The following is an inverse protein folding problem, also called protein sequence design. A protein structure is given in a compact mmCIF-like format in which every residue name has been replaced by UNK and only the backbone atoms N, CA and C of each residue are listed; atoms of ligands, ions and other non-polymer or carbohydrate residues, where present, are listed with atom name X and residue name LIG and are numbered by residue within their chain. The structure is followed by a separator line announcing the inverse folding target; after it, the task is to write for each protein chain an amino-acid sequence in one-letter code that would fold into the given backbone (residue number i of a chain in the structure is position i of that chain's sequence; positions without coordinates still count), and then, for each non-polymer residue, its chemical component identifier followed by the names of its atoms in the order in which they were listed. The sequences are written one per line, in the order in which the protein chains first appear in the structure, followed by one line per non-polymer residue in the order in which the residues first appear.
data_IF_169843784116
#
_entry.id   IF_169843784116
#
_cell.length_a   1.000
_cell.length_b   1.000
_cell.length_c   1.000
_cell.angle_alpha   90.00
_cell.angle_beta   90.00
_cell.angle_gamma   90.00
#
_symmetry.space_group_name_H-M   'P 1'
#
loop_
_entity.id
_entity.type
_entity.pdbx_description
1 polymer ?
#
# COMPACT_ATOMS: atom_id res chain seq x y z
N UNK A 1 0.04 14.28 -3.17
CA UNK A 1 -0.96 13.18 -3.75
C UNK A 1 -0.63 11.97 -3.43
N UNK A 2 -0.50 10.96 -2.17
CA UNK A 2 0.33 9.67 -2.55
C UNK A 2 -1.16 8.92 -3.09
N UNK A 3 -1.38 8.87 -3.99
CA UNK A 3 -1.79 7.84 -4.07
C UNK A 3 -1.21 6.21 -4.40
N UNK A 4 -1.22 5.95 -3.07
CA UNK A 4 -1.00 4.45 -2.59
C UNK A 4 -1.99 3.27 -3.50
N UNK A 5 -1.69 2.87 -4.69
CA UNK A 5 -1.99 1.87 -5.28
C UNK A 5 -1.66 0.69 -4.67
N UNK A 6 -2.37 0.05 -3.57
CA UNK A 6 -1.94 -1.60 -3.68
C UNK A 6 -1.86 -1.91 -3.98
N UNK A 7 -1.20 -2.30 -5.36
CA UNK A 7 -1.58 -3.19 -6.25
C UNK A 7 -0.90 -4.56 -5.87
N UNK A 8 -1.82 -5.35 -5.36
CA UNK A 8 -0.97 -7.03 -5.49
C UNK A 8 -1.41 -7.34 -7.08
N UNK A 9 -0.29 -6.91 -7.60
CA UNK A 9 0.08 -7.19 -9.33
C UNK A 9 0.68 -8.06 -8.66
N UNK A 10 0.15 -9.67 -8.91
CA UNK A 10 1.57 -11.04 -9.16
C UNK A 10 1.41 -10.72 -10.21
N UNK A 11 1.71 -9.40 -11.35
CA UNK A 11 2.30 -9.45 -12.89
C UNK A 11 3.24 -8.39 -12.56
N UNK A 12 3.69 -8.17 -12.09
CA UNK A 12 5.28 -7.33 -12.46
C UNK A 12 4.34 -6.22 -13.35
N UNK A 13 3.64 -5.38 -12.77
CA UNK A 13 3.16 -3.77 -13.36
C UNK A 13 3.11 -2.97 -12.07
N UNK A 14 4.16 -2.34 -11.83
CA UNK A 14 4.72 -1.15 -11.09
C UNK A 14 3.09 -0.67 -11.14
N UNK A 15 2.39 0.32 -10.21
CA UNK A 15 1.58 0.95 -10.53
C UNK A 15 2.64 2.41 -10.60
N UNK A 16 2.25 3.54 -12.06
CA UNK A 16 2.22 4.33 -12.00
C UNK A 16 1.89 5.52 -11.29
N UNK A 17 2.65 6.79 -11.15
CA UNK A 17 2.33 7.99 -10.56
C UNK A 17 2.44 9.53 -11.42
N UNK A 18 1.62 10.52 -10.92
CA UNK A 18 1.71 11.97 -11.75
C UNK A 18 2.68 12.66 -10.95
N UNK A 19 3.54 13.33 -11.94
CA UNK A 19 3.77 14.45 -10.97
C UNK A 19 2.64 15.55 -10.42
N UNK A 20 3.35 16.21 -9.16
CA UNK A 20 2.65 16.90 -8.88
C UNK A 20 1.64 18.17 -9.91
N UNK A 21 1.98 18.49 -10.48
CA UNK A 21 1.54 19.45 -11.66
C UNK A 21 0.81 18.96 -12.81
N UNK A 22 0.78 17.72 -13.09
CA UNK A 22 -0.18 16.58 -13.79
C UNK A 22 0.38 16.71 -15.59
N UNK A 23 1.63 17.10 -15.17
CA UNK A 23 2.55 17.29 -16.71
C UNK A 23 3.49 15.64 -17.29
N UNK A 24 3.63 14.98 -16.05
CA UNK A 24 4.43 13.56 -16.51
C UNK A 24 4.07 12.63 -15.84
N UNK A 25 3.93 11.08 -16.69
CA UNK A 25 3.29 9.98 -15.87
C UNK A 25 4.63 9.37 -15.41
N UNK A 26 5.09 8.37 -14.55
CA UNK A 26 5.92 7.84 -14.32
C UNK A 26 5.41 6.58 -14.01
N UNK A 27 5.87 5.23 -14.60
CA UNK A 27 6.12 3.88 -14.17
C UNK A 27 7.09 3.11 -14.57
N UNK A 28 7.02 1.84 -14.20
CA UNK A 28 7.87 0.61 -14.77
C UNK A 28 7.56 0.13 -15.55
N UNK A 29 8.46 -0.02 -16.45
CA UNK A 29 8.15 -1.16 -17.82
C UNK A 29 9.17 -2.24 -17.58
N UNK A 30 8.92 -3.65 -17.67
CA UNK A 30 9.05 -4.52 -17.54
C UNK A 30 10.13 -5.09 -16.14
N UNK A 31 9.62 -4.65 -15.31
CA UNK A 31 10.36 -4.71 -14.01
C UNK A 31 11.55 -3.60 -13.48
N UNK A 32 12.31 -2.90 -14.97
CA UNK A 32 13.18 -2.87 -14.93
C UNK A 32 13.78 -1.24 -15.34
N UNK A 33 12.49 -0.34 -15.84
CA UNK A 33 12.70 0.82 -16.62
C UNK A 33 12.05 1.59 -16.22
N UNK A 34 12.41 2.82 -15.24
CA UNK A 34 11.60 3.72 -14.99
C UNK A 34 11.52 4.38 -15.76
N UNK A 35 10.27 4.47 -16.34
CA UNK A 35 10.04 5.75 -17.51
C UNK A 35 9.26 7.05 -17.14
N UNK A 36 9.72 8.30 -17.45
CA UNK A 36 9.02 9.45 -17.53
C UNK A 36 8.16 9.78 -19.31
N UNK A 37 6.77 9.93 -18.59
CA UNK A 37 5.67 9.84 -20.34
C UNK A 37 5.32 11.72 -19.92
N UNK A 38 5.86 12.38 -20.76
CA UNK A 38 5.31 13.44 -20.71
C UNK A 38 3.68 13.41 -21.36
N UNK A 39 2.75 14.08 -20.87
CA UNK A 39 1.78 13.79 -21.05
C UNK A 39 1.04 14.68 -22.23
N UNK A 40 1.57 15.71 -22.29
CA UNK A 40 1.55 16.75 -23.28
C UNK A 40 1.50 16.16 -24.86
N UNK A 41 2.96 15.66 -24.74
CA UNK A 41 4.04 15.40 -26.16
C UNK A 41 3.62 14.11 -26.21
N UNK A 42 3.29 13.15 -25.17
CA UNK A 42 3.98 11.93 -25.30
C UNK A 42 5.36 11.50 -25.29
N UNK A 43 6.38 11.92 -25.31
CA UNK A 43 7.52 11.73 -25.40
C UNK A 43 7.71 10.79 -24.12
N UNK A 44 8.43 10.01 -24.27
CA UNK A 44 9.09 8.67 -23.11
C UNK A 44 10.69 9.45 -23.07
N UNK A 45 11.10 9.21 -21.73
CA UNK A 45 12.42 9.08 -20.73
C UNK A 45 12.33 8.50 -20.18
N UNK A 46 13.81 7.81 -20.07
CA UNK A 46 14.14 6.75 -19.39
C UNK A 46 14.94 7.60 -18.45
N UNK A 47 13.91 7.04 -17.06
CA UNK A 47 15.01 8.27 -16.07
C UNK A 47 15.80 7.00 -15.47
N UNK A 48 16.15 5.65 -15.03
CA UNK A 48 16.35 4.75 -14.14
C UNK A 48 16.50 3.38 -14.61
N UNK A 49 17.33 2.96 -14.78
CA UNK A 49 17.52 1.42 -15.17
C UNK A 49 18.10 0.34 -13.99
N UNK A 50 17.06 -0.32 -14.01
CA UNK A 50 17.45 -1.85 -12.57
C UNK A 50 18.55 -2.50 -13.40
N UNK A 51 20.02 -2.42 -12.88
CA UNK A 51 20.92 -3.20 -13.20
C UNK A 51 20.95 -5.36 -13.83
N UNK A 52 21.67 -5.25 -14.41
CA UNK A 52 21.67 -7.03 -14.57
C UNK A 52 21.46 -8.19 -13.23
N UNK A 53 22.03 -7.62 -12.58
CA UNK A 53 22.05 -8.59 -11.68
C UNK A 53 20.76 -8.42 -10.38
N UNK A 54 19.73 -7.56 -10.61
CA UNK A 54 19.00 -6.86 -9.74
C UNK A 54 17.41 -7.29 -10.84
N UNK A 55 16.41 -7.38 -9.75
CA UNK A 55 14.49 -7.28 -10.39
C UNK A 55 14.03 -6.15 -9.20
N UNK A 56 13.74 -5.03 -10.53
CA UNK A 56 12.75 -4.75 -9.44
C UNK A 56 11.72 -4.86 -8.98
N UNK A 57 11.40 -4.45 -7.73
CA UNK A 57 10.05 -5.05 -7.02
C UNK A 57 9.34 -4.49 -6.26
N UNK A 58 7.80 -4.52 -6.57
CA UNK A 58 6.87 -4.01 -6.22
C UNK A 58 6.78 -2.59 -6.75
N UNK A 59 6.14 -1.62 -5.31
CA UNK A 59 5.36 -0.02 -5.89
C UNK A 59 6.64 0.32 -5.62
N UNK A 60 7.14 1.46 -6.58
CA UNK A 60 8.21 2.78 -6.34
C UNK A 60 7.38 3.71 -6.33
N UNK A 61 7.50 4.33 -5.23
CA UNK A 61 6.74 5.71 -4.76
C UNK A 61 7.91 6.71 -4.69
N UNK A 62 7.39 8.34 -5.20
CA UNK A 62 7.82 9.25 -5.41
C UNK A 62 7.65 9.88 -3.95
N UNK A 63 8.80 10.82 -3.75
CA UNK A 63 8.38 11.83 -1.99
C UNK A 63 7.48 13.30 -3.02
N UNK A 64 6.98 14.09 -1.98
CA UNK A 64 5.56 14.89 -2.03
C UNK A 64 5.86 15.70 -3.33
N UNK A 65 7.27 16.42 -3.50
CA UNK A 65 7.57 17.14 -4.92
C UNK A 65 8.27 16.80 -6.06
N UNK A 66 7.85 15.36 -6.39
CA UNK A 66 8.58 14.83 -7.08
C UNK A 66 9.66 14.55 -7.80
N UNK A 67 10.71 14.65 -6.58
CA UNK A 67 12.26 15.18 -7.41
C UNK A 67 12.56 13.81 -7.20
N UNK A 68 12.58 12.34 -6.07
CA UNK A 68 12.73 11.47 -5.69
C UNK A 68 11.71 10.50 -6.09
N UNK A 69 12.40 9.46 -5.71
CA UNK A 69 11.49 8.02 -5.78
C UNK A 69 12.19 7.14 -5.29
N UNK A 70 11.87 6.30 -3.97
CA UNK A 70 12.37 4.88 -3.57
C UNK A 70 11.37 3.72 -3.99
N UNK A 71 12.29 2.83 -3.93
CA UNK A 71 12.20 1.83 -4.64
C UNK A 71 12.92 0.44 -3.95
N UNK A 72 12.11 -0.70 -4.35
CA UNK A 72 12.85 -2.33 -3.85
C UNK A 72 13.54 -3.10 -5.18
N UNK A 73 14.53 -3.35 -4.89
CA UNK A 73 15.28 -4.41 -5.87
C UNK A 73 15.70 -5.92 -5.20
N UNK A 74 15.53 -6.66 -6.06
CA UNK A 74 15.75 -7.90 -5.16
C UNK A 74 17.21 -8.63 -6.08
N UNK A 75 17.72 -9.49 -5.57
CA UNK A 75 18.98 -9.99 -6.27
C UNK A 75 18.62 -10.90 -7.54
N UNK A 76 18.95 -11.01 -8.64
CA UNK A 76 17.95 -11.59 -9.56
C UNK A 76 18.41 -13.47 -8.99
N UNK A 77 19.81 -13.54 -8.12
CA UNK A 77 19.83 -14.94 -8.11
C UNK A 77 19.12 -15.93 -6.96
N UNK A 78 18.17 -14.60 -6.53
CA UNK A 78 17.23 -15.19 -5.82
C UNK A 78 15.90 -14.59 -6.26
N UNK A 79 15.55 -14.06 -6.76
CA UNK A 79 14.37 -14.04 -7.05
C UNK A 79 13.41 -15.00 -8.01
N UNK A 80 12.46 -14.95 -7.42
CA UNK A 80 11.91 -16.52 -8.22
C UNK A 80 10.29 -15.76 -8.55
N UNK A 81 9.00 -16.20 -9.32
CA UNK A 81 7.82 -15.54 -9.51
C UNK A 81 6.95 -16.24 -8.30
N UNK A 82 6.58 -15.56 -7.41
CA UNK A 82 5.72 -15.69 -6.79
C UNK A 82 4.12 -15.69 -7.35
N UNK A 83 4.05 -17.15 -7.75
CA UNK A 83 3.01 -17.79 -8.41
C UNK A 83 1.99 -18.38 -7.42
N UNK A 84 2.21 -18.97 -6.25
CA UNK A 84 1.11 -19.59 -5.77
C UNK A 84 2.37 -19.33 -3.82
N UNK A 85 1.19 -20.04 -3.16
CA UNK A 85 1.51 -19.59 -1.75
C UNK A 85 2.80 -20.70 -1.35
N UNK A 86 3.00 -21.70 -1.77
CA UNK A 86 4.18 -22.51 -1.28
C UNK A 86 5.63 -21.73 -2.06
N UNK A 87 5.57 -21.32 -3.32
CA UNK A 87 6.88 -20.74 -3.64
C UNK A 87 6.96 -19.11 -2.65
N UNK A 88 6.15 -18.72 -2.13
CA UNK A 88 5.85 -17.62 -1.50
C UNK A 88 6.22 -17.83 0.09
N UNK A 89 6.23 -19.25 0.01
CA UNK A 89 6.41 -19.41 1.87
C UNK A 89 7.97 -19.88 1.56
N UNK A 90 8.81 -20.32 0.53
CA UNK A 90 10.16 -20.91 0.15
C UNK A 90 10.91 -19.31 0.29
N UNK A 91 10.53 -18.78 -0.99
CA UNK A 91 10.82 -17.45 -1.09
C UNK A 91 11.34 -16.77 0.73
N UNK A 92 10.26 -16.36 1.31
CA UNK A 92 10.54 -16.10 2.82
C UNK A 92 11.83 -16.81 3.66
N UNK A 93 11.25 -18.35 3.09
CA UNK A 93 12.34 -18.88 4.38
C UNK A 93 13.83 -18.97 3.56
N UNK A 94 13.97 -18.46 2.36
CA UNK A 94 15.22 -18.27 1.49
C UNK A 94 15.89 -17.10 2.08
N UNK A 95 14.90 -15.98 2.44
CA UNK A 95 15.96 -14.69 3.39
C UNK A 95 16.31 -13.98 1.65
N UNK A 96 15.84 -13.58 0.75
CA UNK A 96 16.13 -13.11 -0.52
C UNK A 96 16.86 -11.70 -0.18
N UNK A 97 18.01 -11.47 -0.62
CA UNK A 97 18.66 -10.28 -0.82
C UNK A 97 18.47 -9.25 -0.98
N UNK A 98 17.86 -8.20 -0.74
CA UNK A 98 17.11 -7.16 -0.86
C UNK A 98 17.78 -5.62 -1.06
N UNK A 99 17.54 -4.96 -1.43
CA UNK A 99 17.81 -3.48 -1.26
C UNK A 99 16.49 -2.60 -1.46
N UNK A 100 16.64 -1.49 -0.55
CA UNK A 100 16.04 -0.04 -0.79
C UNK A 100 16.52 0.70 -1.23
N UNK A 101 16.28 1.60 -2.27
CA UNK A 101 17.60 2.58 -3.04
C UNK A 101 16.53 3.74 -3.24
N UNK A 102 17.38 4.64 -3.28
CA UNK A 102 16.44 6.08 -4.04
C UNK A 102 16.84 6.40 -4.84
N UNK A 103 16.12 7.24 -5.97
CA UNK A 103 16.27 7.31 -7.05
C UNK A 103 15.80 8.55 -7.71
N UNK A 104 16.73 9.87 -7.72
CA UNK A 104 16.73 11.43 -8.12
C UNK A 104 16.12 10.83 -9.86
N UNK A 105 15.06 11.97 -9.77
CA UNK A 105 13.76 11.50 -10.77
C UNK A 105 15.12 12.61 -11.76
N UNK A 106 15.24 13.28 -11.66
CA UNK A 106 16.13 14.39 -12.94
C UNK A 106 17.34 14.20 -13.73
N UNK A 107 18.00 13.52 -12.58
CA UNK A 107 19.74 12.52 -13.30
C UNK A 107 19.86 11.35 -13.04
N UNK A 108 18.14 10.58 -12.85
CA UNK A 108 18.28 8.97 -13.05
C UNK A 108 19.17 8.49 -12.04
N UNK A 109 20.15 9.09 -11.08
CA UNK A 109 21.58 8.75 -10.27
C UNK A 109 20.62 8.34 -8.89
N UNK A 110 20.90 6.84 -8.58
CA UNK A 110 20.52 6.23 -7.62
C UNK A 110 21.12 5.74 -6.06
N UNK A 111 21.02 5.53 -5.81
CA UNK A 111 21.94 5.53 -4.08
C UNK A 111 20.98 4.06 -3.27
N UNK A 112 22.07 3.12 -2.78
CA UNK A 112 21.33 2.13 -1.60
C UNK A 112 21.39 2.81 -0.64
N UNK A 113 19.77 3.11 -0.18
CA UNK A 113 19.68 3.62 1.17
C UNK A 113 19.71 2.33 2.30
N UNK A 114 19.13 1.36 2.04
CA UNK A 114 18.94 -0.11 3.55
C UNK A 114 19.36 -1.06 2.44
N UNK A 115 20.32 -2.17 3.05
CA UNK A 115 20.47 -3.51 2.03
C UNK A 115 20.49 -4.61 3.26
N UNK A 116 19.31 -5.81 3.11
CA UNK A 116 19.52 -6.97 3.85
C UNK A 116 19.24 -8.08 3.16
N UNK A 117 19.25 -9.23 3.88
CA UNK A 117 18.96 -10.25 3.15
C UNK A 117 17.53 -11.26 4.11
N UNK A 118 16.77 -9.90 3.78
CA UNK A 118 15.32 -10.04 4.22
C UNK A 118 14.31 -9.45 2.84
N UNK A 119 13.11 -10.27 2.84
CA UNK A 119 12.19 -9.72 2.23
C UNK A 119 11.74 -8.43 2.18
N UNK A 120 12.34 -7.35 1.56
CA UNK A 120 11.59 -5.91 1.39
C UNK A 120 10.38 -5.29 0.32
N UNK A 121 9.90 -4.71 1.08
CA UNK A 121 8.78 -4.13 0.27
C UNK A 121 8.43 -3.00 0.90
N UNK A 122 6.99 -2.25 0.01
CA UNK A 122 6.01 -1.20 0.17
C UNK A 122 7.27 -0.39 0.71
N UNK A 123 8.28 0.32 0.13
CA UNK A 123 8.64 1.79 0.39
C UNK A 123 7.84 2.78 0.18
N UNK A 124 8.25 3.97 0.97
CA UNK A 124 7.09 4.96 1.05
C UNK A 124 7.13 6.22 2.17
N UNK A 125 8.06 7.27 0.97
CA UNK A 125 8.04 8.42 1.68
C UNK A 125 7.31 9.10 2.66
N UNK A 126 8.04 9.28 3.92
CA UNK A 126 6.81 10.15 4.69
C UNK A 126 6.50 11.55 3.71
N UNK A 127 5.08 11.62 3.61
CA UNK A 127 4.94 13.46 2.99
C UNK A 127 5.25 14.23 3.48
N UNK A 128 5.60 15.31 2.91
CA UNK A 128 6.56 16.58 3.25
C UNK A 128 7.24 16.79 4.04
N UNK A 129 8.30 15.71 4.05
CA UNK A 129 9.45 15.13 4.70
C UNK A 129 10.36 13.87 3.90
N UNK A 130 11.13 14.84 3.39
CA UNK A 130 12.23 13.95 2.57
C UNK A 130 13.54 13.15 3.04
N UNK A 131 13.15 13.34 4.07
CA UNK A 131 13.74 12.13 4.97
C UNK A 131 13.69 10.69 5.39
N UNK A 132 12.84 10.88 6.03
CA UNK A 132 12.17 9.45 6.19
C UNK A 132 11.10 8.61 5.38
N UNK A 133 11.78 7.48 5.03
CA UNK A 133 11.23 6.27 4.15
C UNK A 133 11.02 5.29 5.21
N UNK A 134 9.42 5.35 5.13
CA UNK A 134 8.94 3.53 5.84
C UNK A 134 8.83 2.37 4.73
N UNK A 135 9.39 1.42 5.28
CA UNK A 135 9.44 0.00 4.73
C UNK A 135 8.95 -1.19 5.03
N UNK A 136 8.67 -2.22 4.54
CA UNK A 136 7.87 -3.17 5.30
C UNK A 136 9.67 -4.98 4.88
N UNK A 137 9.14 -5.50 6.14
CA UNK A 137 9.71 -6.75 6.17
C UNK A 137 8.36 -7.52 5.43
N UNK A 138 8.35 -8.30 4.52
CA UNK A 138 7.25 -8.92 3.24
C UNK A 138 7.25 -10.37 4.27
N UNK A 139 6.20 -11.07 4.25
CA UNK A 139 6.10 -12.56 4.52
C UNK A 139 4.94 -13.12 4.71
N UNK A 140 4.61 -14.39 5.03
CA UNK A 140 3.48 -15.26 5.84
C UNK A 140 3.45 -13.88 6.92
N UNK A 141 2.19 -13.55 7.03
CA UNK A 141 1.85 -12.57 8.15
C UNK A 141 2.46 -13.16 9.33
N UNK A 142 1.83 -14.15 10.01
CA UNK A 142 2.09 -15.17 11.03
C UNK A 142 3.99 -15.29 11.33
N UNK A 143 4.72 -15.20 10.32
CA UNK A 143 6.05 -15.48 10.54
C UNK A 143 6.95 -14.37 10.66
N UNK A 144 6.34 -13.18 10.58
CA UNK A 144 6.96 -11.74 9.92
C UNK A 144 6.97 -11.25 12.02
N UNK A 145 7.66 -11.11 12.21
CA UNK A 145 8.24 -10.30 13.95
C UNK A 145 7.96 -8.79 13.56
N UNK A 146 8.17 -8.42 13.10
CA UNK A 146 8.58 -6.64 12.64
C UNK A 146 8.21 -6.33 11.04
N UNK A 147 6.40 -5.95 10.68
CA UNK A 147 6.35 -5.77 9.23
C UNK A 147 6.99 -4.11 9.19
N UNK A 148 6.80 -3.36 10.08
CA UNK A 148 7.10 -1.80 9.52
C UNK A 148 8.25 -1.28 9.63
N UNK A 149 9.29 -1.06 9.60
CA UNK A 149 10.20 0.12 9.71
C UNK A 149 10.04 0.94 8.90
N UNK A 150 10.92 2.01 9.35
CA UNK A 150 11.80 3.36 9.06
C UNK A 150 13.34 3.36 9.18
N UNK A 151 13.51 4.32 8.26
CA UNK A 151 15.04 4.27 7.71
C UNK A 151 15.35 6.12 7.35
N UNK A 152 16.08 6.35 7.47
CA UNK A 152 16.37 7.56 6.92
C UNK A 152 16.68 7.44 5.58
N UNK A 153 16.84 8.59 4.33
CA UNK A 153 17.17 8.64 3.24
C UNK A 153 18.92 8.18 3.17
N UNK A 154 19.25 8.66 4.25
CA UNK A 154 20.91 8.27 4.36
C UNK A 154 21.18 6.79 4.79
N UNK A 155 20.39 5.81 4.92
CA UNK A 155 20.61 5.23 5.40
C UNK A 155 20.90 5.01 6.99
N UNK A 156 20.64 5.76 7.47
CA UNK A 156 20.48 6.34 9.25
C UNK A 156 19.35 5.77 9.74
N UNK A 157 19.21 5.60 11.24
CA UNK A 157 18.07 5.57 12.45
C UNK A 157 17.38 4.33 11.69
N UNK A 158 17.67 2.78 11.28
CA UNK A 158 16.73 2.26 10.37
C UNK A 158 15.93 1.44 12.28
N UNK A 159 15.02 1.37 12.55
CA UNK A 159 13.93 1.08 13.48
C UNK A 159 12.75 0.66 13.23
N UNK A 160 12.41 -0.63 13.69
CA UNK A 160 10.91 -0.29 14.18
C UNK A 160 9.84 0.06 14.28
N UNK A 161 8.54 0.22 13.64
CA UNK A 161 7.19 0.76 14.10
C UNK A 161 7.15 -0.03 14.88
N UNK A 162 7.00 -1.00 15.18
CA UNK A 162 6.41 -1.98 15.30
C UNK A 162 6.82 -3.04 16.05
N UNK A 163 7.29 -4.08 17.01
CA UNK A 163 7.95 -5.32 17.33
C UNK A 163 5.68 -6.27 17.24
N UNK A 164 5.68 -7.55 16.69
CA UNK A 164 4.66 -7.96 16.89
C UNK A 164 4.44 -8.84 18.20
N UNK A 165 3.40 -8.73 18.95
CA UNK A 165 3.31 -9.51 20.07
C UNK A 165 2.87 -11.38 19.29
N UNK A 166 3.07 -12.17 20.06
CA UNK A 166 3.03 -13.76 19.62
C UNK A 166 1.41 -13.67 18.91
N UNK A 167 0.96 -14.33 17.37
CA UNK A 167 0.13 -14.36 16.24
C UNK A 167 -0.59 -13.10 16.26
N UNK A 168 0.39 -12.29 16.00
CA UNK A 168 -0.16 -10.56 15.98
C UNK A 168 0.35 -10.85 14.17
N UNK A 169 -0.18 -10.01 13.50
CA UNK A 169 -0.43 -9.61 12.42
C UNK A 169 -0.28 -8.11 11.91
N UNK A 170 0.74 -7.38 11.24
CA UNK A 170 0.11 -5.96 11.07
C UNK A 170 0.40 -5.75 9.31
N UNK A 171 -0.59 -5.15 8.98
CA UNK A 171 -0.94 -5.15 7.57
C UNK A 171 -1.26 -3.27 6.88
N UNK A 172 -1.93 -2.84 5.84
CA UNK A 172 -2.27 -2.07 5.80
C UNK A 172 -1.50 -0.56 5.69
N UNK A 173 -0.38 -0.81 6.11
CA UNK A 173 0.48 0.22 6.47
C UNK A 173 0.61 1.50 5.22
N UNK A 174 -0.15 2.98 5.54
CA UNK A 174 0.39 4.38 4.95
C UNK A 174 0.53 5.46 5.76
N UNK A 175 1.12 6.35 5.24
CA UNK A 175 1.21 7.59 5.79
C UNK A 175 0.22 8.16 5.51
N UNK A 176 -0.86 9.01 6.71
CA UNK A 176 -1.54 10.35 6.61
C UNK A 176 -1.17 11.16 5.68
N UNK A 177 -1.62 11.60 4.61
CA UNK A 177 -1.52 12.39 3.71
C UNK A 177 -0.50 13.55 3.81
N UNK A 178 -0.92 14.38 5.35
CA UNK A 178 -0.15 15.42 5.86
C UNK A 178 0.91 15.37 6.57
N UNK A 179 1.78 13.66 6.89
CA UNK A 179 2.87 13.18 7.10
C UNK A 179 2.41 12.96 8.49
N UNK A 180 1.45 13.67 9.01
CA UNK A 180 1.51 13.19 10.62
C UNK A 180 1.73 12.27 11.39
N UNK A 181 1.15 11.19 10.85
CA UNK A 181 1.25 9.63 11.02
C UNK A 181 1.80 8.65 10.10
N UNK A 182 2.17 7.28 10.82
CA UNK A 182 1.79 6.38 9.76
C UNK A 182 0.58 5.46 10.78
N UNK A 183 -0.12 5.10 9.58
CA UNK A 183 -1.49 4.39 10.08
C UNK A 183 -1.44 2.89 9.33
N UNK A 184 -2.18 1.85 10.75
CA UNK A 184 -1.95 0.61 10.23
C UNK A 184 -2.79 -0.45 10.77
N UNK A 185 -2.96 -1.78 10.37
CA UNK A 185 -4.08 -2.54 10.74
C UNK A 185 -3.29 -3.62 11.72
N UNK A 186 -4.04 -3.57 12.90
CA UNK A 186 -3.02 -4.88 13.66
C UNK A 186 -4.17 -6.25 13.71
N UNK A 187 -4.12 -7.14 14.07
CA UNK A 187 -5.13 -8.21 14.05
C UNK A 187 -4.05 -9.93 14.86
N UNK A 188 -4.98 -10.44 15.74
CA UNK A 188 -4.15 -11.66 16.21
C UNK A 188 -4.88 -12.79 15.87
N UNK A 189 -4.15 -14.05 15.34
CA UNK A 189 -4.50 -14.65 14.94
C UNK A 189 -5.60 -15.97 15.90
N UNK A 190 -6.95 -16.08 15.04
CA UNK A 190 -8.00 -16.41 15.99
C UNK A 190 -9.05 -15.52 16.59
N UNK A 191 -8.29 -14.07 16.68
CA UNK A 191 -9.82 -12.97 16.95
C UNK A 191 -10.12 -12.67 16.18
N UNK A 192 -11.94 -12.58 16.28
CA UNK A 192 -12.44 -11.69 15.46
C UNK A 192 -12.03 -10.15 15.77
N UNK A 193 -12.16 -9.18 14.82
CA UNK A 193 -11.89 -7.62 14.79
C UNK A 193 -10.45 -7.30 14.25
N UNK A 194 -10.47 -6.34 14.20
CA UNK A 194 -9.43 -5.25 13.82
C UNK A 194 -9.44 -4.32 14.22
N UNK A 195 -7.69 -3.92 14.49
CA UNK A 195 -7.84 -2.53 15.16
C UNK A 195 -6.96 -1.49 14.72
N UNK A 196 -7.25 -0.19 14.15
CA UNK A 196 -6.37 0.91 13.76
C UNK A 196 -5.75 0.71 14.41
N UNK A 197 -4.36 1.29 14.11
CA UNK A 197 -3.32 1.90 14.83
C UNK A 197 -2.55 3.00 14.07
N UNK A 198 -2.68 4.08 15.13
CA UNK A 198 -1.55 5.52 14.85
C UNK A 198 -0.02 5.47 15.33
N UNK A 199 0.83 5.83 14.76
CA UNK A 199 2.37 5.40 15.18
C UNK A 199 2.46 7.20 14.81
N UNK A 200 3.11 7.51 15.82
CA UNK A 200 3.84 8.76 15.69
C UNK A 200 5.13 9.09 15.79
N UNK A 201 5.66 8.85 14.31
CA UNK A 201 6.76 9.31 14.30
C UNK A 201 8.05 9.71 14.85
N UNK A 202 7.80 11.18 15.45
CA UNK A 202 8.20 11.51 16.19
C UNK A 202 8.27 11.36 17.69
N UNK A 203 7.45 10.87 18.34
CA UNK A 203 7.47 10.00 19.88
C UNK A 203 7.81 8.51 19.58
N UNK A 204 7.27 8.14 18.37
CA UNK A 204 7.39 7.01 18.77
C UNK A 204 6.26 5.62 19.20
N UNK A 205 5.27 6.38 19.60
CA UNK A 205 4.18 5.95 20.41
C UNK A 205 3.35 5.33 19.21
N UNK A 206 2.65 4.10 19.54
CA UNK A 206 1.38 3.48 19.16
C UNK A 206 0.17 3.89 19.91
N UNK A 207 -0.72 3.90 19.11
CA UNK A 207 -2.13 4.39 19.66
C UNK A 207 -2.86 3.85 18.84
N UNK A 208 -3.73 2.68 19.83
CA UNK A 208 -5.00 1.96 19.23
C UNK A 208 -6.16 2.85 18.69
N UNK A 209 -6.55 3.51 17.70
CA UNK A 209 -7.61 4.34 17.46
C UNK A 209 -8.96 3.90 17.54
N UNK A 210 -9.56 2.47 16.91
CA UNK A 210 -10.67 1.67 16.80
C UNK A 210 -10.38 0.73 16.58
N UNK A 211 -11.33 0.03 16.74
CA UNK A 211 -11.85 -1.53 16.42
C UNK A 211 -12.50 -1.22 14.55
N UNK A 212 -12.30 -2.11 14.10
CA UNK A 212 -12.94 -2.08 12.32
C UNK A 212 -13.20 -3.40 11.87
N UNK A 213 -14.22 -3.35 11.14
CA UNK A 213 -14.75 -4.77 10.45
C UNK A 213 -13.65 -5.39 9.29
N UNK A 214 -13.32 -6.39 9.02
CA UNK A 214 -12.68 -6.90 7.86
C UNK A 214 -12.70 -5.87 6.77
N UNK A 215 -11.56 -5.14 6.51
CA UNK A 215 -11.39 -4.35 5.16
C UNK A 215 -10.36 -5.12 4.77
N UNK A 216 -10.48 -5.29 3.06
CA UNK A 216 -9.25 -5.68 2.47
C UNK A 216 -8.18 -4.42 2.01
N UNK A 217 -8.83 -3.41 2.44
CA UNK A 217 -7.85 -1.54 1.67
C UNK A 217 -8.21 -1.11 2.92
N UNK A 218 -7.25 0.18 3.54
CA UNK A 218 -7.90 1.27 4.36
C UNK A 218 -7.05 2.49 4.10
N UNK A 219 -7.52 3.58 3.23
CA UNK A 219 -6.95 4.72 3.64
C UNK A 219 -7.62 6.00 4.72
N UNK A 220 -6.89 7.07 4.07
CA UNK A 220 -7.37 8.03 4.93
C UNK A 220 -7.48 9.45 4.08
N UNK A 221 -8.44 10.70 4.65
CA UNK A 221 -8.28 12.01 4.05
C UNK A 221 -6.99 12.35 4.88
N UNK A 222 -7.49 13.83 4.29
CA UNK A 222 -5.15 14.88 4.16
C UNK A 222 -4.70 14.58 5.57
N UNK A 223 -6.09 14.74 6.55
CA UNK A 223 -5.43 15.05 8.16
C UNK A 223 -5.48 13.75 8.86
N UNK A 224 -5.83 12.49 8.19
CA UNK A 224 -6.35 11.44 9.05
C UNK A 224 -7.51 11.42 9.87
N UNK A 225 -8.73 12.47 10.34
CA UNK A 225 -9.63 12.50 11.33
C UNK A 225 -10.84 11.65 10.20
N UNK A 226 -10.49 10.83 9.14
CA UNK A 226 -11.38 10.14 8.57
C UNK A 226 -10.88 9.20 7.90
N UNK A 227 -11.37 8.07 7.71
CA UNK A 227 -10.63 7.01 7.02
C UNK A 227 -11.22 6.35 6.21
N UNK A 228 -11.67 5.67 4.85
CA UNK A 228 -11.92 4.91 4.34
C UNK A 228 -11.47 3.09 3.99
N UNK A 229 -13.07 2.19 3.99
CA UNK A 229 -12.20 1.18 3.84
C UNK A 229 -12.90 0.10 2.65
N UNK A 230 -12.86 -0.84 2.44
CA UNK A 230 -13.78 -1.73 1.89
C UNK A 230 -13.91 -2.67 2.13
N UNK A 231 -15.32 -3.40 2.55
CA UNK A 231 -15.44 -4.58 2.92
C UNK A 231 -14.98 -5.73 1.98
N UNK A 232 -14.65 -7.08 2.84
CA UNK A 232 -13.24 -7.86 2.30
C UNK A 232 -14.95 -8.71 1.37
N UNK A 233 -14.28 -9.39 0.01
CA UNK A 233 -14.98 -9.89 -1.03
C UNK A 233 -15.15 -11.05 -1.29
N UNK A 234 -13.43 -11.75 -0.90
CA UNK A 234 -13.05 -12.55 -1.28
C UNK A 234 -13.15 -14.20 -0.46
N UNK A 235 -14.08 -14.67 -1.07
CA UNK A 235 -13.93 -16.01 -0.20
C UNK A 235 -12.52 -16.79 -0.48
N UNK A 236 -11.49 -16.06 0.83
CA UNK A 236 -10.46 -16.57 0.55
C UNK A 236 -10.83 -18.36 1.30
N UNK A 237 -9.83 -19.37 0.56
CA UNK A 237 -10.16 -20.17 0.82
C UNK A 237 -9.29 -20.87 3.17
N UNK A 238 -10.67 -20.27 3.79
CA UNK A 238 -10.58 -20.44 4.78
C UNK A 238 -9.33 -21.68 5.68
N UNK A 239 -9.10 -22.28 4.75
CA UNK A 239 -7.71 -22.90 5.10
C UNK A 239 -6.48 -22.10 5.10
N UNK A 240 -6.27 -21.60 4.42
CA UNK A 240 -4.86 -20.21 3.82
C UNK A 240 -5.07 -19.21 4.81
N UNK A 241 -6.22 -18.38 5.55
CA UNK A 241 -6.00 -17.73 6.26
C UNK A 241 -6.73 -17.77 7.58
N UNK A 242 -6.20 -18.75 8.17
CA UNK A 242 -6.46 -19.27 9.68
C UNK A 242 -7.58 -19.43 10.10
N UNK A 243 -8.52 -19.04 9.80
CA UNK A 243 -9.95 -19.60 9.99
C UNK A 243 -10.60 -18.40 10.21
N UNK A 244 -10.84 -17.22 9.40
CA UNK A 244 -11.08 -16.07 9.34
C UNK A 244 -12.29 -16.34 7.79
N UNK A 245 -13.51 -16.65 7.94
CA UNK A 245 -14.51 -16.61 6.75
C UNK A 245 -14.86 -14.90 6.89
N UNK A 246 -14.36 -14.87 5.50
CA UNK A 246 -15.03 -13.20 5.44
C UNK A 246 -16.13 -13.33 4.36
N UNK A 247 -17.28 -13.21 5.09
CA UNK A 247 -18.40 -13.07 4.26
C UNK A 247 -17.99 -12.12 3.13
N UNK A 248 -18.36 -12.25 2.10
CA UNK A 248 -18.56 -11.44 0.99
C UNK A 248 -19.35 -9.72 1.83
N UNK A 249 -18.57 -9.30 1.99
CA UNK A 249 -19.17 -7.36 2.12
C UNK A 249 -18.88 -6.61 1.22
N UNK A 250 -20.19 -6.20 0.51
CA UNK A 250 -20.10 -4.98 -0.39
C UNK A 250 -19.62 -3.80 -0.20
N UNK A 251 -19.96 -3.79 0.92
CA UNK A 251 -19.84 -1.91 1.69
C UNK A 251 -18.66 -1.26 1.70
N UNK A 252 -18.53 -0.10 1.11
CA UNK A 252 -17.40 0.59 1.67
C UNK A 252 -17.76 1.53 3.30
N UNK A 253 -16.57 1.63 4.54
CA UNK A 253 -17.00 2.25 5.28
C UNK A 253 -15.95 3.44 5.28
N UNK A 254 -16.61 4.05 5.88
CA UNK A 254 -16.14 5.46 6.81
C UNK A 254 -16.18 5.60 7.79
N UNK A 255 -14.76 5.44 8.58
CA UNK A 255 -14.48 5.91 9.77
C UNK A 255 -14.53 7.24 10.36
N UNK A 256 -15.05 7.31 11.54
CA UNK A 256 -14.74 8.94 12.18
C UNK A 256 -14.11 8.48 13.22
N UNK A 257 -12.97 8.74 13.05
CA UNK A 257 -11.83 8.91 14.12
C UNK A 257 -12.33 9.18 15.82
N UNK A 258 -12.36 10.18 15.42
CA UNK A 258 -12.64 11.49 16.72
C UNK A 258 -13.93 10.37 17.48
N UNK A 259 -14.83 10.24 17.33
CA UNK A 259 -15.97 9.35 17.47
C UNK A 259 -15.53 7.84 17.49
N UNK A 260 -14.58 7.24 17.06
CA UNK A 260 -14.89 5.78 17.19
C UNK A 260 -15.38 4.82 16.45
N UNK A 261 -16.48 5.60 15.67
CA UNK A 261 -17.55 4.98 15.29
C UNK A 261 -17.42 4.98 13.49
N UNK A 262 -17.80 4.06 12.88
CA UNK A 262 -17.99 3.42 11.44
C UNK A 262 -19.07 3.44 10.69
N UNK A 263 -19.39 3.69 9.46
CA UNK A 263 -20.59 3.99 9.07
C UNK A 263 -20.35 3.46 7.45
N UNK A 264 -21.43 2.70 7.21
CA UNK A 264 -21.55 1.89 5.28
C UNK A 264 -21.90 3.10 5.21
N UNK A 265 -21.51 3.46 3.84
CA UNK A 265 -21.63 4.55 2.97
C UNK A 265 -22.44 4.43 1.87
N UNK A 266 -21.81 3.12 0.92
CA UNK A 266 -21.97 2.74 -0.61
C UNK A 266 -21.79 1.13 -0.67
N UNK A 267 -22.22 0.75 -1.48
CA UNK A 267 -22.30 -0.60 -1.83
C UNK A 267 -20.88 -0.36 -3.18
N UNK A 268 -20.22 -1.07 -2.84
CA UNK A 268 -18.97 -1.30 -4.24
C UNK A 268 -19.59 -2.46 -5.27
N UNK A 269 -20.68 -3.93 -4.33
CA UNK A 269 -20.55 -4.49 -5.48
C UNK A 269 -19.23 -5.21 -6.19
N UNK A 270 -17.85 -4.88 -5.89
CA UNK A 270 -17.31 -5.51 -6.66
C UNK A 270 -17.01 -7.01 -6.80
N UNK A 271 -16.75 -7.57 -7.75
CA UNK A 271 -17.29 -9.22 -8.02
C UNK A 271 -15.63 -9.91 -7.21
N UNK A 272 -14.50 -9.17 -6.83
CA UNK A 272 -12.92 -9.63 -6.77
C UNK A 272 -12.83 -10.73 -7.84
N UNK A 273 -13.40 -10.72 -8.91
CA UNK A 273 -12.88 -11.70 -10.38
C UNK A 273 -11.84 -10.98 -10.60
N UNK A 274 -10.82 -12.19 -11.50
CA UNK A 274 -9.76 -11.83 -12.50
C UNK A 274 -10.14 -10.60 -13.65
N UNK A 275 -9.81 -10.01 -14.09
CA UNK A 275 -10.04 -8.99 -15.14
C UNK A 275 -10.00 -9.98 -16.58
N UNK A 276 -10.84 -10.11 -17.69
CA UNK A 276 -10.49 -11.03 -18.50
C UNK A 276 -9.15 -10.69 -19.10
N UNK A 277 -8.20 -11.78 -19.57
CA UNK A 277 -7.02 -11.73 -20.52
C UNK A 277 -6.16 -10.89 -19.40
N UNK A 278 -6.38 -10.89 -17.71
CA UNK A 278 -5.08 -10.54 -17.14
C UNK A 278 -5.06 -10.77 -15.90
N UNK A 279 -4.03 -10.81 -15.23
CA UNK A 279 -4.46 -11.65 -13.54
C UNK A 279 -4.48 -10.52 -12.73
N UNK A 280 -4.95 -9.54 -13.40
CA UNK A 280 -5.11 -8.72 -12.04
C UNK A 280 -6.93 -8.59 -11.71
N UNK A 281 -6.43 -8.49 -10.46
CA UNK A 281 -8.74 -8.46 -9.43
C UNK A 281 -8.81 -7.08 -9.58
N UNK A 282 -10.21 -7.52 -9.54
CA UNK A 282 -11.04 -5.93 -9.17
C UNK A 282 -11.36 -5.72 -7.95
N UNK A 283 -10.23 -4.81 -7.12
CA UNK A 283 -10.77 -4.28 -6.05
C UNK A 283 -11.12 -2.79 -6.03
N UNK A 284 -12.15 -2.74 -4.79
CA UNK A 284 -12.74 -1.39 -4.93
C UNK A 284 -11.92 -0.05 -4.62
N UNK A 285 -10.55 -0.43 -3.61
CA UNK A 285 -9.53 0.29 -3.32
C UNK A 285 -10.11 2.17 -3.15
N UNK A 286 -10.85 2.00 -2.32
CA UNK A 286 -11.59 3.40 -2.15
C UNK A 286 -10.59 4.36 -0.98
N UNK A 287 -10.56 5.65 -1.71
CA UNK A 287 -9.87 7.05 -1.78
C UNK A 287 -11.05 8.30 -1.11
N UNK A 288 -10.64 9.37 -0.53
CA UNK A 288 -11.12 10.18 -0.64
C UNK A 288 -10.80 11.31 -1.68
N UNK A 289 -12.00 12.01 -2.23
CA UNK A 289 -11.51 13.18 -3.13
C UNK A 289 -10.79 14.23 -2.29
N UNK A 290 -10.20 15.26 -2.61
CA UNK A 290 -9.55 15.95 -2.25
C UNK A 290 -10.13 17.38 -1.20
N UNK A 291 -11.16 17.14 -1.34
CA UNK A 291 -11.86 17.92 -0.68
C UNK A 291 -13.03 17.10 -0.06
N UNK A 292 -12.98 16.03 0.80
CA UNK A 292 -13.50 15.04 1.51
C UNK A 292 -15.08 14.67 1.08
N UNK A 293 -15.57 15.10 -0.34
CA UNK A 293 -16.87 15.34 -0.60
C UNK A 293 -17.63 13.92 -1.20
N UNK A 294 -16.01 13.02 -1.50
CA UNK A 294 -16.77 11.73 -1.97
C UNK A 294 -15.92 11.01 -1.95
N UNK A 295 -15.89 9.39 -1.76
CA UNK A 295 -14.66 8.86 -2.14
C UNK A 295 -14.91 8.09 -3.76
N UNK A 296 -14.06 7.81 -4.27
CA UNK A 296 -13.31 7.26 -5.28
C UNK A 296 -13.14 5.29 -5.10
N UNK A 297 -13.96 4.91 -5.66
CA UNK A 297 -13.29 3.42 -5.84
C UNK A 297 -13.44 2.66 -7.19
N UNK A 298 -13.22 1.77 -7.35
CA UNK A 298 -13.23 0.71 -8.28
C UNK A 298 -14.39 -0.31 -8.74
N UNK A 299 -15.35 -0.57 -9.15
CA UNK A 299 -16.04 -1.82 -9.21
C UNK A 299 -16.38 -2.22 -11.24
N UNK A 300 -16.68 -3.71 -11.06
CA UNK A 300 -16.95 -4.29 -12.03
C UNK A 300 -18.54 -4.40 -12.06
N UNK A 301 -18.73 -4.23 -11.18
CA UNK A 301 -20.92 -4.17 -10.68
C UNK A 301 -21.99 -4.22 -11.97
N UNK A 302 -21.29 -2.80 -13.22
CA UNK A 302 -22.00 -2.84 -14.42
C UNK A 302 -21.28 -3.70 -15.68
N UNK A 303 -20.59 -5.16 -15.03
CA UNK A 303 -20.39 -6.02 -15.94
C UNK A 303 -18.69 -5.49 -16.65
N UNK A 304 -17.91 -5.01 -16.20
CA UNK A 304 -16.74 -4.14 -16.44
C UNK A 304 -16.13 -3.30 -15.45
N UNK A 305 -14.82 -3.30 -15.29
CA UNK A 305 -14.26 -2.64 -14.58
C UNK A 305 -14.19 -1.58 -14.61
N UNK A 306 -14.99 -0.27 -13.80
CA UNK A 306 -14.87 1.07 -13.87
C UNK A 306 -14.36 1.93 -12.62
N UNK A 307 -14.28 3.37 -12.90
CA UNK A 307 -14.08 4.02 -11.50
C UNK A 307 -15.76 4.41 -11.40
N UNK A 308 -15.91 4.62 -9.73
CA UNK A 308 -17.55 5.33 -9.27
C UNK A 308 -16.53 6.67 -8.16
N UNK A 309 -17.85 7.25 -8.20
CA UNK A 309 -17.98 7.95 -7.18
C UNK A 309 -19.28 7.77 -6.00
N UNK A 310 -18.63 8.06 -4.63
CA UNK A 310 -19.97 7.75 -3.58
C UNK A 310 -20.14 9.16 -2.42
N UNK A 311 -20.98 10.19 -3.23
CA UNK A 311 -20.60 11.48 -2.17
C UNK A 311 -20.86 10.87 -0.75
N UNK A 312 -20.59 12.28 -0.32
CA UNK A 312 -20.65 11.94 1.05
C UNK A 312 -21.87 12.94 1.67
N UNK A 313 -22.03 12.57 2.74
CA UNK A 313 -23.02 13.32 3.54
C UNK A 313 -22.23 14.94 3.87
N UNK A 314 -22.57 16.22 3.84
CA UNK A 314 -21.82 17.09 4.35
C UNK A 314 -21.34 17.42 5.60
N UNK A 315 -22.09 16.55 6.50
CA UNK A 315 -21.26 15.88 7.54
C UNK A 315 -21.21 14.74 7.94
N UNK A 316 -20.05 13.96 8.64
CA UNK A 316 -20.14 12.54 8.47
C UNK A 316 -21.24 12.41 9.72
N UNK A 317 -21.70 12.98 10.51
CA UNK A 317 -22.56 12.76 11.72
C UNK A 317 -24.06 12.51 11.09
N UNK A 318 -24.37 12.51 10.14
CA UNK A 318 -25.29 12.30 9.41
C UNK A 318 -25.26 10.74 8.86
N UNK A 319 -24.15 10.33 8.58
CA UNK A 319 -24.05 9.29 8.56
C UNK A 319 -24.94 7.88 9.17
N UNK A 320 -26.17 7.73 9.05
CA UNK A 320 -26.61 7.11 10.12
C UNK A 320 -26.15 5.62 10.47
N UNK A 321 -26.30 5.02 11.24
CA UNK A 321 -25.34 3.77 11.80
C UNK A 321 -25.78 2.42 11.06
#
# INVERSE_FOLDING_TARGET
RQRQMCIRDRDNTFGGFLSPDDKSLYYVKNDRILLEVNLTTLAEREVYRVSDDWVGYGTWVANSDCSKLVGIEIAKSDWTPLNDWQIFHDFFHKGPHCRLLRVDLRSGESQVIHEEKIWLGHPIYRPFDDHTVAFCHEGPHDLVDARMWLVNEDGSHVRKVKAHAPGESCTHEFWVPDGSALIYVSYLKGQQGRTIYRFDPESGVNEALMTMPACSHLMSNFDGTLLVGDGSGTPVDVKDTGGYSIDNDPWLYVFNVAEKRYFRVARHDTSWATVANSRQVTHPHPSFTPDDSAILFSSDKDGKPAVYIAKLPAHPSMLSA
#
